data_IF_879941832561
#
_entry.id   IF_879941832561
#
_cell.length_a   1.000
_cell.length_b   1.000
_cell.length_c   1.000
_cell.angle_alpha   90.00
_cell.angle_beta   90.00
_cell.angle_gamma   90.00
#
_symmetry.space_group_name_H-M   'P 1'
#
loop_
_entity.id
_entity.type
_entity.pdbx_description
1 polymer ?
#
# COMPACT_ATOMS: atom_id res chain seq x y z
N UNK A 1 -4.18 9.45 15.70
CA UNK A 1 -4.04 8.42 14.67
C UNK A 1 -4.34 7.15 15.62
N UNK A 2 -5.10 6.35 15.08
CA UNK A 2 -5.88 4.75 15.94
C UNK A 2 -5.44 3.23 15.04
N UNK A 3 -4.98 2.58 15.37
CA UNK A 3 -4.83 1.47 14.75
C UNK A 3 -5.97 0.21 14.87
N UNK A 4 -6.00 0.12 14.06
CA UNK A 4 -6.58 -0.54 13.63
C UNK A 4 -6.53 -2.08 12.69
N UNK A 5 -7.12 -2.96 13.20
CA UNK A 5 -6.82 -4.30 12.87
C UNK A 5 -8.09 -5.10 12.11
N UNK A 6 -7.95 -6.04 11.02
CA UNK A 6 -8.21 -6.50 10.17
C UNK A 6 -9.24 -7.65 10.46
N UNK A 7 -8.13 -8.48 11.35
CA UNK A 7 -9.07 -9.46 11.66
C UNK A 7 -8.37 -9.68 13.45
N UNK A 8 -9.58 -9.08 14.54
CA UNK A 8 -9.46 -8.57 16.18
C UNK A 8 -8.86 -10.32 16.52
N UNK A 9 -9.76 -11.39 15.94
CA UNK A 9 -9.74 -12.23 16.78
C UNK A 9 -8.60 -13.14 16.67
N UNK A 10 -7.85 -12.50 15.66
CA UNK A 10 -6.49 -13.80 15.80
C UNK A 10 -5.08 -12.99 16.33
N UNK A 11 -5.10 -11.36 17.24
CA UNK A 11 -4.32 -11.50 18.63
C UNK A 11 -4.99 -11.94 19.17
N UNK A 12 -5.93 -12.93 19.61
CA UNK A 12 -5.69 -14.27 20.07
C UNK A 12 -4.55 -15.49 20.20
N UNK A 13 -3.98 -14.95 18.81
CA UNK A 13 -2.94 -16.11 18.48
C UNK A 13 -1.69 -15.40 19.18
N UNK A 14 -1.62 -14.30 19.79
CA UNK A 14 -0.56 -13.66 21.22
C UNK A 14 -0.95 -14.14 22.16
N UNK A 15 -1.43 -15.36 22.62
CA UNK A 15 -1.63 -16.46 24.23
C UNK A 15 -0.68 -17.17 23.44
N UNK A 16 -0.72 -17.73 22.58
CA UNK A 16 0.37 -18.45 22.14
C UNK A 16 1.86 -18.06 22.65
N UNK A 17 2.38 -16.86 22.97
CA UNK A 17 3.85 -16.67 23.74
C UNK A 17 3.81 -17.36 25.34
N UNK A 18 2.23 -17.06 26.12
CA UNK A 18 2.35 -18.35 26.77
C UNK A 18 3.32 -19.38 27.12
N UNK A 19 2.97 -20.07 25.83
CA UNK A 19 3.43 -21.88 25.12
C UNK A 19 4.90 -22.15 26.18
N UNK A 20 6.11 -21.00 25.28
CA UNK A 20 7.77 -20.87 25.92
C UNK A 20 7.53 -20.32 27.63
N UNK A 21 6.69 -19.48 28.18
CA UNK A 21 6.93 -19.41 29.37
C UNK A 21 6.29 -20.50 30.50
N UNK A 22 5.52 -20.72 30.36
CA UNK A 22 4.66 -22.09 30.65
C UNK A 22 6.00 -23.40 30.90
N UNK A 23 6.36 -23.58 29.44
CA UNK A 23 7.26 -24.71 29.17
C UNK A 23 8.49 -24.24 30.16
N UNK A 24 9.26 -23.20 30.30
CA UNK A 24 10.24 -22.63 31.01
C UNK A 24 9.97 -23.06 32.62
N UNK A 25 9.03 -22.66 32.86
CA UNK A 25 8.52 -22.94 33.98
C UNK A 25 8.34 -24.32 34.85
N UNK A 26 7.63 -25.24 34.28
CA UNK A 26 7.58 -26.41 34.24
C UNK A 26 9.05 -27.27 34.67
N UNK A 27 9.63 -26.81 33.17
CA UNK A 27 10.65 -27.66 32.89
C UNK A 27 12.14 -27.54 33.71
N UNK A 28 11.97 -26.49 34.64
CA UNK A 28 13.34 -25.91 36.12
C UNK A 28 12.89 -26.78 37.02
N UNK A 29 13.62 -27.99 36.40
CA UNK A 29 14.00 -29.34 37.40
C UNK A 29 15.23 -28.95 38.29
N UNK A 30 14.71 -28.74 39.24
CA UNK A 30 16.03 -28.65 40.47
C UNK A 30 16.81 -29.16 40.57
N UNK A 31 17.43 -29.16 40.31
CA UNK A 31 19.16 -29.98 40.25
C UNK A 31 19.89 -30.34 41.94
N UNK A 32 19.24 -31.53 41.85
CA UNK A 32 19.35 -32.45 42.97
C UNK A 32 21.03 -32.63 43.23
N UNK A 33 21.54 -31.88 44.40
CA UNK A 33 23.18 -31.99 44.69
C UNK A 33 23.48 -32.82 44.84
N UNK A 34 24.58 -33.72 44.29
CA UNK A 34 25.28 -34.69 44.78
C UNK A 34 26.91 -34.46 45.20
N UNK A 35 26.92 -35.13 46.21
CA UNK A 35 28.38 -34.13 47.05
C UNK A 35 29.74 -35.18 46.41
N UNK A 36 30.04 -34.42 45.54
CA UNK A 36 31.30 -35.25 44.64
C UNK A 36 32.66 -34.03 45.64
N UNK A 37 33.58 -35.04 46.35
CA UNK A 37 34.55 -34.57 46.87
C UNK A 37 35.59 -33.84 46.33
N UNK A 38 36.00 -34.41 44.92
CA UNK A 38 37.21 -34.21 43.93
C UNK A 38 36.78 -32.85 43.72
N UNK A 39 35.32 -31.96 43.57
CA UNK A 39 35.03 -31.51 42.60
C UNK A 39 35.62 -29.48 43.22
N UNK A 40 35.49 -29.33 44.47
CA UNK A 40 36.04 -28.36 45.44
C UNK A 40 36.81 -27.12 44.84
N UNK A 41 37.64 -27.85 43.68
CA UNK A 41 38.58 -27.03 43.40
C UNK A 41 38.07 -25.69 42.22
N UNK A 42 36.89 -26.43 41.36
CA UNK A 42 36.28 -26.50 40.34
C UNK A 42 35.27 -25.19 40.16
N UNK A 43 34.77 -24.91 41.60
CA UNK A 43 33.65 -24.63 42.34
C UNK A 43 33.58 -22.97 41.86
N UNK A 44 35.14 -22.10 41.76
CA UNK A 44 34.97 -20.99 41.34
C UNK A 44 34.79 -20.66 39.90
N UNK A 45 35.19 -21.42 38.87
CA UNK A 45 34.61 -21.36 37.41
C UNK A 45 33.24 -21.88 37.04
N UNK A 46 32.90 -22.32 37.88
CA UNK A 46 31.36 -23.15 37.83
C UNK A 46 30.15 -21.66 38.18
N UNK A 47 30.79 -20.73 39.29
CA UNK A 47 29.44 -20.01 39.41
C UNK A 47 29.56 -18.83 38.16
N UNK A 48 30.60 -18.45 37.45
CA UNK A 48 30.49 -17.46 36.20
C UNK A 48 30.06 -18.10 35.18
N UNK A 49 30.29 -19.36 35.07
CA UNK A 49 29.42 -20.33 33.77
C UNK A 49 28.05 -20.09 34.02
N UNK A 50 27.77 -20.26 35.05
CA UNK A 50 26.58 -20.59 35.78
C UNK A 50 25.43 -19.32 35.40
N UNK A 51 26.02 -18.02 35.71
CA UNK A 51 25.80 -16.57 35.42
C UNK A 51 25.21 -16.43 34.26
N UNK A 52 26.48 -16.88 32.80
CA UNK A 52 26.48 -16.63 31.30
C UNK A 52 25.43 -17.54 30.68
N UNK A 53 25.56 -18.91 31.30
CA UNK A 53 24.45 -19.55 31.00
C UNK A 53 22.75 -19.03 31.05
N UNK A 54 22.56 -18.99 32.60
CA UNK A 54 21.15 -18.01 32.61
C UNK A 54 20.54 -17.00 32.18
N UNK A 55 21.93 -15.92 31.65
CA UNK A 55 21.84 -14.80 30.45
C UNK A 55 21.37 -15.28 29.25
N UNK A 56 22.14 -16.61 28.53
CA UNK A 56 21.58 -16.73 27.52
C UNK A 56 20.22 -17.57 27.18
N UNK A 57 19.96 -18.12 28.35
CA UNK A 57 18.48 -18.75 28.53
C UNK A 57 17.71 -17.51 28.30
N UNK A 58 17.99 -16.76 29.15
CA UNK A 58 16.62 -15.70 29.36
C UNK A 58 16.68 -14.82 28.25
N UNK A 59 17.55 -14.79 27.45
CA UNK A 59 17.81 -13.97 26.01
C UNK A 59 17.07 -14.88 24.58
N UNK A 60 17.62 -15.64 24.98
CA UNK A 60 16.65 -17.09 23.71
C UNK A 60 15.49 -17.04 24.19
N UNK A 61 14.93 -16.86 25.42
CA UNK A 61 13.75 -17.41 25.76
C UNK A 61 12.46 -15.51 25.14
N UNK A 62 13.43 -14.36 25.53
CA UNK A 62 13.11 -13.20 24.46
C UNK A 62 12.31 -13.23 23.37
N UNK A 63 13.88 -13.76 22.94
CA UNK A 63 13.90 -14.01 21.44
C UNK A 63 12.93 -14.99 20.69
N UNK A 64 12.73 -16.16 21.27
CA UNK A 64 11.47 -16.93 20.83
C UNK A 64 10.26 -16.37 20.91
N UNK A 65 10.24 -15.54 22.35
CA UNK A 65 8.51 -14.75 22.26
C UNK A 65 8.48 -13.91 21.61
N UNK A 66 9.48 -12.89 21.24
CA UNK A 66 9.62 -11.80 19.94
C UNK A 66 9.16 -12.40 18.75
N UNK A 67 9.50 -13.41 18.36
CA UNK A 67 9.36 -14.19 16.91
C UNK A 67 7.97 -14.43 16.95
N UNK A 68 7.33 -15.36 18.13
CA UNK A 68 5.98 -15.57 18.19
C UNK A 68 4.94 -14.19 17.87
N UNK A 69 5.22 -13.33 18.80
CA UNK A 69 4.76 -11.66 18.78
C UNK A 69 4.45 -11.12 17.15
N UNK A 70 5.85 -11.12 16.67
CA UNK A 70 6.05 -10.94 15.45
C UNK A 70 5.32 -11.56 14.31
N UNK A 71 5.19 -13.11 14.40
CA UNK A 71 4.69 -13.76 13.71
C UNK A 71 2.88 -13.45 13.80
N UNK A 72 2.74 -13.08 15.11
CA UNK A 72 1.05 -13.07 15.42
C UNK A 72 0.82 -11.43 14.82
N UNK A 73 1.54 -10.15 15.37
CA UNK A 73 1.54 -8.96 14.34
C UNK A 73 1.63 -9.24 12.90
N UNK A 74 2.37 -9.91 12.16
CA UNK A 74 2.45 -10.06 10.89
C UNK A 74 1.03 -10.63 10.43
N UNK A 75 0.32 -11.73 10.64
CA UNK A 75 -0.67 -12.42 10.44
C UNK A 75 -2.22 -11.60 11.04
N UNK A 76 -1.91 -10.55 12.09
CA UNK A 76 -2.92 -9.75 12.37
C UNK A 76 -3.04 -8.61 11.29
N UNK A 77 -1.87 -8.22 10.68
CA UNK A 77 -2.36 -7.46 9.38
C UNK A 77 -2.10 -6.03 9.88
N UNK A 78 -1.68 -4.82 10.84
CA UNK A 78 -2.07 -4.00 11.40
C UNK A 78 -1.80 -3.14 10.47
N UNK A 79 -2.91 -2.31 10.39
CA UNK A 79 -3.17 -0.85 9.17
C UNK A 79 -3.18 0.07 9.90
N UNK A 80 -1.99 1.43 9.51
CA UNK A 80 -1.39 2.34 10.06
C UNK A 80 -3.12 3.20 9.35
N UNK A 81 -3.85 3.68 9.66
CA UNK A 81 -4.34 4.66 9.00
C UNK A 81 -3.38 6.08 9.16
N UNK A 82 -3.38 6.36 8.14
CA UNK A 82 -2.78 7.93 7.75
C UNK A 82 -1.20 7.84 7.20
N UNK A 83 -0.58 6.31 6.77
CA UNK A 83 0.47 6.51 6.23
C UNK A 83 0.55 6.06 4.93
N UNK A 84 0.26 6.74 3.77
CA UNK A 84 0.22 6.33 2.65
C UNK A 84 1.36 5.22 1.96
N UNK A 85 2.02 4.34 2.59
CA UNK A 85 2.77 3.24 2.43
C UNK A 85 2.89 2.10 2.45
N UNK A 86 1.74 1.40 2.83
CA UNK A 86 1.03 0.00 2.42
C UNK A 86 -0.25 -0.25 3.02
N UNK A 87 -1.21 0.82 2.10
CA UNK A 87 -2.72 0.31 1.50
C UNK A 87 -3.01 -0.43 0.49
N UNK A 88 -2.35 -2.02 1.17
CA UNK A 88 -2.66 -3.35 0.46
C UNK A 88 -4.59 -3.14 0.63
N UNK A 89 -5.33 -2.64 0.61
CA UNK A 89 -6.74 -1.81 1.39
C UNK A 89 -7.56 -3.03 0.32
N UNK A 90 -7.63 -4.51 0.34
CA UNK A 90 -8.90 -5.11 -0.39
C UNK A 90 -10.21 -4.56 -0.33
N UNK A 91 -10.45 -3.27 0.36
CA UNK A 91 -12.01 -2.92 0.29
C UNK A 91 -12.23 -2.07 -0.89
N UNK A 92 -13.45 -1.94 -1.65
CA UNK A 92 -13.54 -1.27 -2.78
C UNK A 92 -13.12 0.36 -2.83
N UNK A 93 -13.20 0.14 -4.12
CA UNK A 93 -12.26 2.21 -4.54
C UNK A 93 -12.88 2.73 -5.21
N UNK A 94 -13.35 4.21 -4.85
CA UNK A 94 -13.89 5.27 -5.84
C UNK A 94 -12.34 5.63 -6.79
N UNK A 95 -12.16 5.72 -8.01
CA UNK A 95 -11.05 5.82 -8.98
C UNK A 95 -11.38 6.71 -9.99
N UNK A 96 -10.67 7.84 -10.03
CA UNK A 96 -10.76 8.93 -10.70
C UNK A 96 -9.57 8.57 -11.90
N UNK A 97 -9.87 8.01 -12.97
CA UNK A 97 -9.08 7.97 -14.23
C UNK A 97 -9.12 9.50 -15.15
N UNK A 98 -7.77 10.00 -15.13
CA UNK A 98 -7.48 11.49 -16.02
C UNK A 98 -6.54 11.46 -17.22
N UNK A 99 -7.24 11.32 -18.29
CA UNK A 99 -6.04 11.21 -19.39
C UNK A 99 -6.05 12.83 -19.88
N UNK A 100 -4.72 12.60 -20.26
CA UNK A 100 -4.30 13.98 -21.14
C UNK A 100 -4.47 13.36 -22.93
N UNK A 101 -5.30 14.27 -23.26
CA UNK A 101 -5.61 14.17 -24.64
C UNK A 101 -4.79 15.52 -25.88
N UNK A 102 -4.51 16.15 -24.77
CA UNK A 102 -3.14 17.15 -25.72
C UNK A 102 -2.75 16.46 -26.93
N UNK A 103 -2.59 17.06 -27.99
CA UNK A 103 -1.82 16.39 -29.42
C UNK A 103 -0.38 15.97 -28.82
N UNK A 104 -0.18 16.04 -27.65
CA UNK A 104 1.44 15.75 -27.41
C UNK A 104 1.28 13.70 -26.84
N UNK A 105 0.44 13.77 -26.93
CA UNK A 105 -0.14 12.09 -26.61
C UNK A 105 -0.27 11.55 -28.23
N UNK A 106 -0.19 12.57 -29.11
CA UNK A 106 -0.13 11.34 -30.16
C UNK A 106 1.47 11.12 -30.75
N UNK A 107 2.31 12.03 -29.88
CA UNK A 107 3.83 11.33 -30.22
C UNK A 107 4.24 9.78 -29.97
N UNK A 108 4.35 9.02 -31.11
CA UNK A 108 4.65 7.40 -31.05
C UNK A 108 5.72 6.92 -30.68
N UNK A 109 6.27 6.26 -29.78
CA UNK A 109 6.85 5.30 -29.34
C UNK A 109 6.91 4.15 -29.54
N UNK A 110 7.99 3.04 -30.30
CA UNK A 110 7.96 1.90 -30.20
C UNK A 110 6.52 1.39 -30.75
N UNK A 111 6.29 2.03 -32.03
CA UNK A 111 4.72 2.13 -32.90
C UNK A 111 3.51 2.35 -31.99
N UNK A 112 3.38 2.69 -31.18
CA UNK A 112 2.20 3.14 -30.40
C UNK A 112 2.60 4.70 -30.07
N UNK A 113 1.28 5.15 -29.54
CA UNK A 113 1.28 6.71 -29.02
C UNK A 113 1.45 6.09 -27.60
N UNK A 114 1.67 7.68 -26.87
CA UNK A 114 1.68 7.42 -25.57
C UNK A 114 0.17 7.59 -25.16
N UNK A 115 -0.39 8.08 -26.00
CA UNK A 115 -2.61 7.65 -25.44
C UNK A 115 -2.64 6.42 -25.46
N UNK A 116 -2.37 5.52 -26.55
CA UNK A 116 -2.26 4.01 -26.88
C UNK A 116 -1.48 3.71 -25.37
N UNK A 117 -0.52 3.81 -25.01
CA UNK A 117 0.09 3.54 -23.94
C UNK A 117 -0.87 3.64 -22.90
N UNK A 118 -1.14 4.94 -22.51
CA UNK A 118 -1.86 5.39 -21.08
C UNK A 118 -3.16 4.30 -21.20
N UNK A 119 -3.70 4.43 -22.49
CA UNK A 119 -5.02 3.48 -22.39
C UNK A 119 -4.72 2.30 -21.91
N UNK A 120 -3.47 1.66 -22.71
CA UNK A 120 -3.19 0.08 -22.03
C UNK A 120 -3.20 0.55 -20.73
N UNK A 121 -2.55 1.09 -20.42
CA UNK A 121 -2.31 0.98 -18.62
C UNK A 121 -3.60 0.91 -17.66
N UNK A 122 -4.24 1.77 -18.03
CA UNK A 122 -5.22 2.04 -17.58
C UNK A 122 -6.45 0.63 -17.85
N UNK A 123 -6.50 -0.13 -18.96
CA UNK A 123 -6.81 -1.40 -18.76
C UNK A 123 -6.28 -1.97 -17.67
N UNK A 124 -4.66 -2.60 -17.88
CA UNK A 124 -4.53 -2.84 -16.89
C UNK A 124 -4.54 -2.86 -14.84
N UNK A 125 -4.55 -1.72 -14.97
CA UNK A 125 -5.13 -0.86 -13.65
C UNK A 125 -7.29 -1.01 -13.43
N UNK A 126 -7.49 -0.61 -14.34
CA UNK A 126 -8.99 -1.13 -14.49
C UNK A 126 -9.42 -3.06 -14.42
N UNK A 127 -8.68 -3.53 -14.38
CA UNK A 127 -8.45 -5.29 -14.37
C UNK A 127 -8.62 -5.37 -12.60
N UNK A 128 -7.16 -4.56 -12.41
CA UNK A 128 -7.04 -4.79 -11.01
C UNK A 128 -7.75 -4.37 -9.68
N UNK A 129 -8.60 -3.62 -10.45
CA UNK A 129 -9.54 -2.92 -9.16
C UNK A 129 -9.61 -3.96 -8.48
N UNK A 130 -10.11 -4.08 -6.77
CA UNK A 130 -10.90 -4.71 -6.19
C UNK A 130 -12.49 -4.65 -6.95
N UNK A 131 -12.78 -6.12 -6.62
CA UNK A 131 -14.98 -5.98 -6.87
C UNK A 131 -15.68 -4.77 -6.38
N UNK A 132 -16.85 -4.76 -6.92
CA UNK A 132 -17.50 -3.70 -6.53
C UNK A 132 -17.05 -2.19 -6.29
N UNK A 133 -15.63 -1.82 -6.89
CA UNK A 133 -14.94 -0.49 -7.38
C UNK A 133 -16.07 0.40 -8.35
N UNK A 134 -15.68 1.62 -7.80
CA UNK A 134 -16.75 2.81 -8.71
C UNK A 134 -15.48 3.49 -9.61
N UNK A 135 -15.64 3.29 -11.21
CA UNK A 135 -14.51 4.29 -11.69
C UNK A 135 -15.25 5.25 -12.75
N UNK A 136 -14.53 6.51 -12.31
CA UNK A 136 -14.76 7.42 -13.30
C UNK A 136 -13.93 7.82 -14.28
N UNK A 137 -14.37 8.16 -15.74
CA UNK A 137 -13.36 8.84 -16.63
C UNK A 137 -13.54 9.74 -16.90
N UNK A 138 -12.52 10.62 -17.15
CA UNK A 138 -12.51 12.12 -17.78
C UNK A 138 -11.06 12.57 -18.19
N UNK A 139 -11.36 13.34 -19.11
CA UNK A 139 -10.08 13.74 -19.97
C UNK A 139 -10.19 15.16 -20.29
N UNK A 140 -8.79 15.71 -21.20
CA UNK A 140 -8.77 16.94 -21.57
C UNK A 140 -9.72 17.38 -22.51
N UNK A 141 -10.40 16.29 -23.15
CA UNK A 141 -11.08 16.81 -24.21
C UNK A 141 -12.57 17.07 -24.16
N UNK A 142 -12.56 17.24 -22.46
CA UNK A 142 -14.06 17.79 -22.12
C UNK A 142 -15.19 17.04 -22.12
N UNK A 143 -15.25 15.77 -21.75
CA UNK A 143 -15.95 14.48 -21.92
C UNK A 143 -16.91 14.93 -20.29
N UNK A 144 -18.18 14.14 -20.39
CA UNK A 144 -18.98 14.00 -19.34
C UNK A 144 -18.50 13.79 -18.06
N UNK A 145 -17.95 14.30 -16.84
CA UNK A 145 -16.96 13.93 -15.94
C UNK A 145 -18.10 13.03 -14.88
N UNK A 146 -18.53 11.91 -15.14
CA UNK A 146 -19.35 11.02 -14.29
C UNK A 146 -18.42 9.61 -13.95
N UNK A 147 -19.11 8.96 -13.00
CA UNK A 147 -19.15 7.18 -12.74
C UNK A 147 -19.39 6.85 -13.47
N UNK A 148 -18.62 5.39 -13.89
CA UNK A 148 -18.84 4.64 -15.36
C UNK A 148 -19.98 3.54 -14.67
N UNK A 149 -21.34 3.57 -15.27
CA UNK A 149 -22.19 2.32 -14.15
C UNK A 149 -21.34 0.58 -14.18
N UNK A 150 -20.65 0.80 -15.01
CA UNK A 150 -19.57 -0.76 -15.02
C UNK A 150 -18.30 -0.57 -15.35
N UNK A 151 -17.95 -1.16 -15.70
CA UNK A 151 -15.99 -1.66 -15.76
C UNK A 151 -16.16 -1.65 -17.10
N UNK A 152 -17.36 -2.12 -17.75
CA UNK A 152 -17.01 -2.42 -19.61
C UNK A 152 -17.74 -0.59 -19.92
N UNK A 153 -18.20 -0.52 -19.37
CA UNK A 153 -18.62 0.94 -19.57
C UNK A 153 -17.44 1.72 -19.57
N UNK A 154 -16.48 1.84 -18.54
CA UNK A 154 -15.61 2.53 -17.95
C UNK A 154 -14.34 2.14 -19.27
N UNK A 155 -14.12 0.52 -19.75
CA UNK A 155 -13.58 -0.13 -20.61
C UNK A 155 -14.08 0.60 -21.93
N UNK A 156 -15.21 0.87 -22.45
CA UNK A 156 -15.57 1.63 -23.59
C UNK A 156 -15.18 2.56 -23.60
N UNK A 157 -14.64 3.76 -22.67
CA UNK A 157 -14.66 5.05 -22.80
C UNK A 157 -13.30 5.38 -22.86
N UNK A 158 -12.23 4.47 -22.46
CA UNK A 158 -10.96 4.40 -22.19
C UNK A 158 -10.67 4.26 -24.05
N UNK A 159 -11.00 2.84 -24.47
CA UNK A 159 -11.10 2.95 -26.39
C UNK A 159 -11.17 4.20 -27.00
N UNK A 160 -12.14 4.84 -26.48
CA UNK A 160 -12.67 5.57 -27.91
C UNK A 160 -11.73 7.31 -26.97
N UNK A 161 -10.91 7.11 -25.96
CA UNK A 161 -10.10 8.30 -26.00
C UNK A 161 -9.26 8.40 -27.59
N UNK A 162 -9.24 9.80 -27.98
CA UNK A 162 -8.82 10.56 -29.07
C UNK A 162 -7.94 11.74 -28.51
N UNK A 163 -7.17 12.49 -29.42
CA UNK A 163 -6.44 13.47 -29.07
C UNK A 163 -7.51 14.20 -29.94
N UNK A 164 -7.62 15.68 -28.99
CA UNK A 164 -8.56 16.59 -29.35
C UNK A 164 -7.61 18.09 -29.74
N UNK A 165 -8.18 19.07 -30.39
CA UNK A 165 -8.22 20.60 -30.51
C UNK A 165 -8.84 21.24 -29.75
N UNK A 166 -9.28 22.09 -29.38
CA UNK A 166 -8.77 22.45 -28.52
C UNK A 166 -8.98 21.35 -27.30
N UNK A 167 -7.82 21.43 -26.19
CA UNK A 167 -7.98 20.80 -24.80
C UNK A 167 -8.14 21.51 -24.02
N UNK A 168 -9.00 21.25 -22.93
CA UNK A 168 -9.09 21.75 -21.25
C UNK A 168 -7.96 21.21 -20.48
N UNK A 169 -7.31 22.46 -20.18
CA UNK A 169 -6.02 22.49 -19.01
C UNK A 169 -6.20 20.95 -18.03
N UNK A 170 -4.83 20.63 -17.96
CA UNK A 170 -4.91 19.14 -17.15
C UNK A 170 -5.36 19.60 -16.06
N UNK A 171 -4.68 20.88 -15.01
CA UNK A 171 -4.85 20.77 -13.60
C UNK A 171 -6.43 21.03 -13.11
N UNK A 172 -7.19 21.26 -14.88
CA UNK A 172 -8.90 21.81 -14.53
C UNK A 172 -9.45 20.57 -14.80
N UNK A 173 -8.95 19.23 -14.83
CA UNK A 173 -9.39 17.60 -15.34
C UNK A 173 -9.15 16.94 -13.72
N UNK A 174 -8.47 17.28 -13.65
CA UNK A 174 -7.33 17.47 -11.70
C UNK A 174 -8.73 17.54 -11.04
N UNK A 175 -8.91 18.47 -11.36
CA UNK A 175 -9.90 19.13 -10.16
C UNK A 175 -10.99 19.09 -10.14
N UNK A 176 -11.41 18.39 -11.27
CA UNK A 176 -13.27 17.81 -11.27
C UNK A 176 -13.33 16.30 -11.19
N UNK A 177 -12.09 15.48 -11.18
CA UNK A 177 -11.54 13.91 -10.72
C UNK A 177 -11.42 14.30 -9.45
N UNK A 178 -11.29 14.73 -8.49
CA UNK A 178 -11.15 15.35 -7.20
C UNK A 178 -12.40 16.03 -6.58
N UNK A 179 -13.02 17.08 -7.78
CA UNK A 179 -14.14 17.03 -6.70
C UNK A 179 -15.62 15.91 -7.18
N UNK A 180 -15.51 14.96 -8.07
CA UNK A 180 -16.12 13.50 -8.11
C UNK A 180 -15.84 12.99 -7.05
N UNK A 181 -14.37 12.44 -6.73
CA UNK A 181 -13.96 11.86 -5.76
C UNK A 181 -14.31 12.27 -4.43
N UNK A 182 -14.22 13.63 -3.95
CA UNK A 182 -14.91 13.85 -2.94
C UNK A 182 -16.51 13.48 -2.21
N UNK A 183 -17.07 13.91 -3.58
CA UNK A 183 -18.61 13.26 -3.56
C UNK A 183 -19.43 11.96 -3.06
N UNK A 184 -18.07 10.60 -3.76
CA UNK A 184 -18.03 9.46 -3.42
C UNK A 184 -18.24 8.99 -1.92
N UNK A 185 -19.00 7.99 -1.59
CA UNK A 185 -19.24 7.12 -0.04
C UNK A 185 -18.27 6.43 -0.18
N UNK A 186 -17.31 5.86 -1.03
CA UNK A 186 -16.04 5.18 -0.50
C UNK A 186 -15.10 5.55 0.00
N UNK A 187 -14.34 5.12 1.22
CA UNK A 187 -13.49 5.29 1.74
C UNK A 187 -11.90 5.61 1.28
N UNK A 188 -11.70 4.92 -0.02
CA UNK A 188 -10.88 4.61 -0.41
C UNK A 188 -11.24 5.54 -1.70
N UNK A 189 -10.13 6.91 -2.00
CA UNK A 189 -10.37 7.08 -2.89
C UNK A 189 -9.19 7.53 -3.52
N UNK A 190 -8.79 7.22 -5.57
CA UNK A 190 -7.99 7.23 -5.54
C UNK A 190 -7.67 8.13 -7.26
N UNK A 191 -7.00 9.05 -6.99
CA UNK A 191 -6.78 9.66 -8.41
C UNK A 191 -5.52 9.38 -9.35
N UNK A 192 -5.98 8.56 -10.33
CA UNK A 192 -4.84 8.30 -11.44
C UNK A 192 -4.87 9.67 -12.85
N UNK A 193 -3.72 10.04 -12.73
CA UNK A 193 -3.81 10.70 -14.07
C UNK A 193 -2.77 10.26 -14.94
N UNK A 194 -2.81 10.30 -16.15
CA UNK A 194 -2.72 9.67 -17.40
C UNK A 194 -1.45 10.38 -18.21
N UNK A 195 -0.55 11.08 -18.26
CA UNK A 195 0.43 12.08 -18.83
C UNK A 195 1.28 11.84 -19.20
N UNK A 196 1.95 12.92 -20.20
CA UNK A 196 3.53 12.51 -20.89
C UNK A 196 4.15 13.48 -19.71
N UNK A 197 3.84 14.07 -18.62
CA UNK A 197 4.34 14.89 -17.78
C UNK A 197 4.98 16.36 -18.23
N UNK A 198 4.65 16.78 -19.79
CA UNK A 198 5.41 17.64 -19.96
C UNK A 198 4.95 19.23 -19.62
N UNK A 199 6.17 20.38 -19.29
CA UNK A 199 5.76 21.43 -18.78
C UNK A 199 4.77 21.72 -19.02
N UNK A 200 3.97 21.99 -20.56
CA UNK A 200 3.16 22.34 -21.57
C UNK A 200 1.80 21.89 -21.40
N UNK A 201 1.31 20.72 -20.48
CA UNK A 201 0.62 19.88 -19.75
C UNK A 201 0.22 21.13 -18.36
N UNK A 202 1.06 21.47 -17.47
CA UNK A 202 0.79 22.30 -16.38
C UNK A 202 0.66 23.05 -16.09
N UNK A 203 0.75 24.08 -17.47
CA UNK A 203 1.11 25.72 -17.24
C UNK A 203 0.04 26.37 -16.73
N UNK A 204 0.25 27.32 -15.79
CA UNK A 204 -0.61 28.51 -15.75
C UNK A 204 -1.66 28.32 -14.72
N UNK A 205 -1.93 27.33 -13.88
CA UNK A 205 -2.96 27.06 -12.94
C UNK A 205 -2.18 26.27 -11.62
N UNK A 206 -2.23 26.81 -10.77
CA UNK A 206 -1.97 26.69 -9.40
C UNK A 206 -2.34 25.00 -9.20
N UNK A 207 -1.34 23.94 -9.14
CA UNK A 207 -1.74 23.12 -8.46
C UNK A 207 -2.93 22.07 -7.78
N UNK A 208 -4.35 22.27 -7.90
CA UNK A 208 -5.20 22.31 -6.91
C UNK A 208 -4.13 21.61 -5.35
N UNK A 209 -4.63 22.61 -4.91
CA UNK A 209 -4.06 21.91 -3.28
C UNK A 209 -4.59 20.91 -2.82
N UNK A 210 -3.57 19.94 -2.77
CA UNK A 210 -3.91 18.40 -2.42
C UNK A 210 -4.53 18.63 -0.65
N UNK A 211 -5.92 18.49 -0.97
CA UNK A 211 -6.95 18.36 0.35
C UNK A 211 -6.63 17.09 1.27
N UNK A 212 -5.89 16.47 0.53
CA UNK A 212 -5.90 15.00 1.56
C UNK A 212 -6.99 14.00 1.39
N UNK A 213 -8.11 14.64 0.45
CA UNK A 213 -9.21 13.39 0.47
C UNK A 213 -9.01 12.55 -1.26
N UNK A 214 -7.75 12.59 -1.24
CA UNK A 214 -7.72 11.65 -2.36
C UNK A 214 -6.37 10.88 -2.52
N UNK A 215 -5.56 9.98 -2.64
CA UNK A 215 -4.79 9.00 -3.30
C UNK A 215 -4.35 9.87 -4.63
N UNK A 216 -3.58 10.44 -5.42
CA UNK A 216 -3.57 10.81 -6.64
C UNK A 216 -1.83 10.33 -6.81
N UNK A 217 -1.98 9.52 -7.90
CA UNK A 217 -0.90 9.06 -8.87
C UNK A 217 -0.89 9.38 -10.28
N UNK A 218 0.34 9.57 -10.27
CA UNK A 218 0.58 10.22 -11.70
C UNK A 218 1.13 9.01 -12.56
N UNK A 219 1.01 9.23 -13.60
CA UNK A 219 1.29 8.11 -14.42
C UNK A 219 1.92 8.47 -15.81
N UNK A 220 3.51 8.49 -15.72
CA UNK A 220 4.24 9.16 -16.61
C UNK A 220 4.48 7.98 -18.05
N UNK A 221 3.61 8.23 -18.92
CA UNK A 221 3.28 7.82 -20.17
C UNK A 221 4.85 8.07 -21.50
N UNK A 222 5.41 9.09 -20.73
CA UNK A 222 6.71 9.40 -22.03
C UNK A 222 7.83 9.02 -21.53
N UNK A 223 7.99 8.49 -19.83
CA UNK A 223 8.90 7.70 -19.74
C UNK A 223 9.00 6.12 -19.75
N UNK A 224 10.54 5.70 -20.24
CA UNK A 224 10.96 4.35 -20.69
C UNK A 224 10.69 3.55 -19.39
N UNK A 225 9.89 3.72 -17.59
CA UNK A 225 9.52 3.70 -16.67
C UNK A 225 8.67 3.86 -15.84
N UNK A 226 7.41 3.23 -15.27
CA UNK A 226 6.41 4.21 -14.62
C UNK A 226 7.08 4.73 -13.22
N UNK A 227 7.69 5.81 -13.09
CA UNK A 227 8.10 6.45 -11.98
C UNK A 227 6.56 7.18 -10.89
N UNK A 228 6.52 6.44 -10.15
CA UNK A 228 5.53 7.47 -9.07
C UNK A 228 6.15 8.61 -8.11
N UNK A 229 5.24 9.48 -8.55
CA UNK A 229 5.74 10.84 -7.96
C UNK A 229 5.41 11.12 -6.99
N UNK A 230 4.79 10.44 -6.11
CA UNK A 230 4.09 10.46 -4.81
C UNK A 230 5.23 11.30 -3.94
#
# INVERSE_FOLDING_TARGET
MGLSFITPLLLGGGALVAVPIVLHLVMRRRPVPHAFPALRFLRERAVANRRRLRLSHLLLLLVRMAAILLLAAALARPVLRGAGWLADGEGPVAAAFVFDTAPRMMLREANRTRLEQAATLARVLLDKLPPASTVAIIDTAGGPAAFSPNTAAAAARIDRLAATTPVARLPAAIAEGRRLLAGSALQRRELYVFTDCSHGAWDSAAAPADDGTATALYVDVGANVVQDFA
#
